data_IF_015309657983
#
_entry.id   IF_015309657983
#
_cell.length_a   1.000
_cell.length_b   1.000
_cell.length_c   1.000
_cell.angle_alpha   90.00
_cell.angle_beta   90.00
_cell.angle_gamma   90.00
#
_symmetry.space_group_name_H-M   'P 1'
#
loop_
_entity.id
_entity.type
_entity.pdbx_description
1 polymer ?
#
# COMPACT_ATOMS: atom_id res chain seq x y z
N UNK A 1 -22.53 12.04 -4.29
CA UNK A 1 -21.99 10.79 -4.86
C UNK A 1 -20.64 10.90 -5.20
N UNK A 2 -20.17 9.91 -5.02
CA UNK A 2 -18.77 10.64 -4.26
C UNK A 2 -18.27 9.65 -5.70
N UNK A 3 -17.10 10.58 -6.74
CA UNK A 3 -16.30 10.09 -7.54
C UNK A 3 -15.48 8.83 -7.14
N UNK A 4 -15.66 7.55 -8.19
CA UNK A 4 -14.78 6.45 -8.19
C UNK A 4 -14.09 6.59 -9.62
N UNK A 5 -12.70 6.48 -9.42
CA UNK A 5 -11.89 5.98 -10.37
C UNK A 5 -10.51 5.22 -10.28
N UNK A 6 -10.60 4.36 -11.43
CA UNK A 6 -9.77 3.49 -11.16
C UNK A 6 -8.33 3.64 -12.57
N UNK A 7 -7.42 3.74 -11.83
CA UNK A 7 -5.98 4.48 -11.61
C UNK A 7 -5.18 3.32 -12.66
N UNK A 8 -4.19 3.33 -13.63
CA UNK A 8 -2.66 2.47 -13.51
C UNK A 8 -2.54 2.39 -12.34
N UNK A 9 -1.36 1.45 -12.48
CA UNK A 9 -0.69 0.99 -11.45
C UNK A 9 0.57 1.78 -10.99
N UNK A 10 0.99 2.54 -9.77
CA UNK A 10 1.60 3.77 -9.67
C UNK A 10 2.90 2.91 -8.84
N UNK A 11 4.32 2.82 -9.45
CA UNK A 11 5.55 2.35 -8.98
C UNK A 11 5.63 2.88 -8.05
N UNK A 12 5.37 4.35 -7.13
CA UNK A 12 5.43 4.77 -5.83
C UNK A 12 4.53 3.49 -4.78
N UNK A 13 3.10 3.02 -5.01
CA UNK A 13 2.54 2.30 -3.84
C UNK A 13 3.84 1.49 -3.12
N UNK A 14 4.83 1.09 -3.60
CA UNK A 14 5.31 0.27 -2.37
C UNK A 14 6.22 1.06 -1.32
N UNK A 15 6.93 2.06 -2.14
CA UNK A 15 7.70 3.41 -1.22
C UNK A 15 6.42 4.02 -0.19
N UNK A 16 5.34 4.22 -0.50
CA UNK A 16 3.99 4.95 -0.29
C UNK A 16 4.26 3.42 1.46
N UNK A 17 3.84 2.34 0.70
CA UNK A 17 3.44 1.16 2.19
C UNK A 17 4.92 1.25 2.76
N UNK A 18 5.68 1.31 2.01
CA UNK A 18 7.10 1.09 3.42
C UNK A 18 7.20 2.55 4.41
N UNK A 19 7.28 3.81 3.88
CA UNK A 19 7.27 5.34 4.34
C UNK A 19 5.51 4.69 6.00
N UNK A 20 4.83 4.01 5.49
CA UNK A 20 3.40 4.19 6.55
C UNK A 20 3.58 2.82 7.39
N UNK A 21 4.58 1.78 6.67
CA UNK A 21 5.18 0.86 8.05
C UNK A 21 5.78 1.14 8.69
N UNK A 22 6.88 2.22 8.47
CA UNK A 22 7.56 2.73 9.45
C UNK A 22 6.43 3.58 10.55
N UNK A 23 5.64 4.51 9.87
CA UNK A 23 4.95 5.07 11.11
C UNK A 23 3.73 4.14 12.04
N UNK A 24 3.98 3.21 11.91
CA UNK A 24 2.67 2.42 12.05
C UNK A 24 3.71 1.72 13.17
N UNK A 25 4.56 1.09 12.78
CA UNK A 25 5.93 0.40 13.84
C UNK A 25 6.17 1.47 15.11
N UNK A 26 6.19 2.19 14.45
CA UNK A 26 6.40 3.28 15.69
C UNK A 26 5.41 3.77 16.96
N UNK A 27 4.13 3.61 15.93
CA UNK A 27 3.06 3.87 17.21
C UNK A 27 2.73 2.16 17.36
N UNK A 28 2.59 1.22 17.35
CA UNK A 28 2.38 -0.08 17.98
C UNK A 28 3.54 -0.53 18.32
N UNK A 29 4.83 -0.16 18.44
CA UNK A 29 6.02 -0.55 19.61
C UNK A 29 5.54 -2.28 19.66
N UNK A 30 5.71 -2.44 20.91
CA UNK A 30 6.12 -4.49 21.45
C UNK A 30 4.73 -4.79 21.15
N UNK A 31 3.48 -4.62 21.16
CA UNK A 31 2.25 -5.15 19.85
C UNK A 31 2.52 -5.51 18.74
N UNK A 32 3.31 -4.88 17.57
CA UNK A 32 3.51 -5.10 16.52
C UNK A 32 4.05 -6.69 16.58
N UNK A 33 3.10 -7.31 15.32
CA UNK A 33 3.63 -8.64 15.09
C UNK A 33 4.27 -8.97 13.41
N UNK A 34 3.21 -8.38 13.07
CA UNK A 34 3.49 -7.86 11.79
C UNK A 34 2.66 -6.79 10.74
N UNK A 35 3.57 -6.50 9.75
CA UNK A 35 2.39 -5.42 8.96
C UNK A 35 2.66 -6.09 7.33
N UNK A 36 1.51 -5.77 6.37
CA UNK A 36 1.50 -6.80 5.37
C UNK A 36 1.32 -5.56 4.28
N UNK A 37 1.38 -5.69 2.70
CA UNK A 37 0.87 -5.16 1.78
C UNK A 37 0.14 -5.91 1.52
N UNK A 38 -1.49 -5.51 1.60
CA UNK A 38 -2.13 -6.56 0.90
C UNK A 38 -2.90 -5.16 -0.48
N UNK A 39 -4.20 -6.12 -1.13
CA UNK A 39 -5.21 -5.36 -2.12
C UNK A 39 -3.89 -4.92 -3.37
N UNK A 40 -4.84 -3.89 -4.68
CA UNK A 40 -4.50 -4.42 -5.67
C UNK A 40 -3.05 -3.22 -6.02
N UNK A 41 -3.10 -2.11 -4.92
CA UNK A 41 -1.46 -1.81 -4.69
C UNK A 41 -0.69 -2.32 -4.86
N UNK A 42 -1.05 -3.32 -4.26
CA UNK A 42 0.38 -4.48 -3.31
C UNK A 42 0.69 -5.00 -5.00
N UNK A 43 0.25 -5.54 -6.04
CA UNK A 43 0.62 -5.90 -6.95
C UNK A 43 1.45 -5.26 -8.04
N UNK A 44 2.79 -5.35 -8.40
CA UNK A 44 3.50 -4.62 -9.36
C UNK A 44 3.58 -5.31 -10.30
N UNK A 45 3.08 -6.10 -10.53
CA UNK A 45 2.88 -6.63 -12.46
C UNK A 45 1.74 -6.10 -12.76
N UNK A 46 0.79 -5.39 -12.50
CA UNK A 46 -0.31 -5.06 -12.88
C UNK A 46 0.39 -4.09 -13.69
N UNK A 47 0.68 -3.96 -14.33
CA UNK A 47 1.07 -3.04 -15.62
C UNK A 47 0.55 -2.99 -16.69
N UNK A 48 -0.36 -4.27 -17.02
CA UNK A 48 -1.97 -4.21 -17.82
C UNK A 48 -2.89 -4.43 -17.27
N UNK A 49 -4.05 -4.35 -16.66
CA UNK A 49 -5.48 -4.42 -16.27
C UNK A 49 -6.16 -3.04 -16.29
N UNK A 50 -6.24 -2.27 -17.15
CA UNK A 50 -7.21 -1.56 -18.04
C UNK A 50 -7.59 -1.83 -19.36
#
# INVERSE_FOLDING_TARGET
>A
MRKLEVLPYNSEWPNMFQNEKISLAQIMNDELISIHHIGSTAITILKNVI
#
